data_IF_728588762675
#
_entry.id   IF_728588762675
#
_cell.length_a   1.000
_cell.length_b   1.000
_cell.length_c   1.000
_cell.angle_alpha   90.00
_cell.angle_beta   90.00
_cell.angle_gamma   90.00
#
_symmetry.space_group_name_H-M   'P 1'
#
loop_
_entity.id
_entity.type
_entity.pdbx_description
1 polymer ?
#
# COMPACT_ATOMS: atom_id res chain seq x y z
N UNK A 1 56.02 18.82 35.02
CA UNK A 1 56.40 18.82 33.45
C UNK A 1 55.75 19.62 32.55
N UNK A 2 56.31 21.03 32.02
CA UNK A 2 55.73 22.12 31.29
C UNK A 2 55.68 21.09 29.78
N UNK A 3 54.65 21.67 28.97
CA UNK A 3 54.11 22.71 28.44
C UNK A 3 52.60 22.65 27.77
N UNK A 4 51.81 23.00 27.32
CA UNK A 4 51.63 24.40 26.56
C UNK A 4 51.96 24.47 24.98
N UNK A 5 50.72 24.83 24.33
CA UNK A 5 50.89 25.91 23.02
C UNK A 5 51.23 25.08 21.67
N UNK A 6 50.82 25.71 20.84
CA UNK A 6 49.65 26.67 19.88
C UNK A 6 49.97 25.92 18.08
N UNK A 7 49.22 26.55 17.59
CA UNK A 7 48.57 27.01 16.34
C UNK A 7 49.84 26.74 14.92
N UNK A 8 49.01 26.45 14.01
CA UNK A 8 49.24 27.74 12.97
C UNK A 8 48.81 27.43 11.86
N UNK A 9 47.52 27.79 11.10
CA UNK A 9 47.30 28.55 9.35
C UNK A 9 47.87 28.43 8.82
N UNK A 10 47.91 27.59 7.24
CA UNK A 10 48.22 28.85 5.98
C UNK A 10 47.35 28.09 4.41
N UNK A 11 47.70 29.15 3.59
CA UNK A 11 46.10 29.23 3.16
C UNK A 11 47.13 28.65 1.36
N UNK A 12 45.77 28.46 0.83
CA UNK A 12 46.02 27.90 -1.04
C UNK A 12 46.96 29.41 -1.40
N UNK A 13 47.19 28.83 -2.53
CA UNK A 13 46.34 29.40 -3.98
C UNK A 13 46.19 28.25 -5.20
N UNK A 14 45.32 28.69 -5.78
CA UNK A 14 44.71 28.12 -7.15
C UNK A 14 45.29 28.73 -7.97
N UNK A 15 45.69 27.74 -9.38
CA UNK A 15 46.01 27.77 -10.82
C UNK A 15 44.60 27.49 -11.46
N UNK A 16 44.46 28.19 -12.39
CA UNK A 16 43.38 27.48 -13.50
C UNK A 16 43.82 26.99 -15.01
N UNK A 17 43.34 26.90 -15.53
CA UNK A 17 43.23 26.81 -17.08
C UNK A 17 43.77 25.34 -17.43
N UNK A 18 43.14 24.70 -18.42
CA UNK A 18 42.23 24.63 -19.58
C UNK A 18 42.90 23.44 -20.88
N UNK A 19 41.56 22.74 -21.37
CA UNK A 19 41.53 22.68 -23.05
C UNK A 19 42.54 21.69 -23.61
N UNK A 20 41.40 20.55 -23.62
CA UNK A 20 41.38 19.64 -24.93
C UNK A 20 42.71 19.00 -25.44
N UNK A 21 42.13 17.56 -26.02
CA UNK A 21 43.03 17.10 -27.26
C UNK A 21 43.19 15.38 -26.98
N UNK A 22 42.39 14.56 -28.37
CA UNK A 22 42.02 13.78 -29.16
C UNK A 22 43.42 12.87 -28.66
N UNK A 23 43.30 11.66 -29.03
CA UNK A 23 43.88 10.99 -29.49
C UNK A 23 45.28 10.59 -29.80
N UNK A 24 46.07 9.61 -29.41
CA UNK A 24 47.29 8.64 -29.65
C UNK A 24 46.98 6.97 -29.68
N UNK A 25 46.73 6.24 -30.54
CA UNK A 25 46.77 4.86 -30.66
C UNK A 25 48.30 4.52 -30.21
N UNK A 26 48.70 3.47 -29.91
CA UNK A 26 49.99 2.68 -29.48
C UNK A 26 49.00 1.26 -29.45
N UNK A 27 49.57 0.37 -30.57
CA UNK A 27 49.48 -0.92 -30.71
C UNK A 27 51.14 -1.44 -30.20
N UNK A 28 50.60 -2.78 -28.93
CA UNK A 28 51.84 -3.42 -29.19
C UNK A 28 50.92 -4.72 -28.99
N UNK A 29 51.89 -5.77 -29.45
CA UNK A 29 51.62 -7.25 -29.75
C UNK A 29 52.01 -7.86 -28.77
N UNK A 30 51.12 -8.76 -27.98
CA UNK A 30 51.27 -10.21 -27.45
C UNK A 30 52.46 -10.81 -27.09
N UNK A 31 52.94 -11.35 -25.91
CA UNK A 31 53.06 -12.73 -25.11
C UNK A 31 52.23 -13.47 -24.32
N UNK A 32 52.38 -14.65 -24.77
CA UNK A 32 51.32 -15.68 -24.23
C UNK A 32 52.30 -16.06 -23.05
N UNK A 33 51.64 -16.61 -21.91
CA UNK A 33 51.68 -17.59 -20.63
C UNK A 33 50.32 -18.11 -20.68
N UNK A 34 50.00 -19.44 -20.67
CA UNK A 34 48.90 -20.16 -19.99
C UNK A 34 49.43 -20.66 -18.67
N UNK A 35 48.31 -20.41 -17.35
CA UNK A 35 48.54 -21.92 -16.66
C UNK A 35 46.93 -21.42 -16.05
N UNK A 36 46.70 -22.66 -16.13
CA UNK A 36 45.10 -22.70 -15.67
C UNK A 36 44.47 -22.27 -14.35
N UNK A 37 42.81 -21.67 -14.10
CA UNK A 37 41.98 -21.99 -13.42
C UNK A 37 40.24 -22.04 -13.69
N UNK A 38 40.14 -23.16 -14.35
CA UNK A 38 38.99 -24.00 -13.83
C UNK A 38 38.29 -23.52 -12.78
N UNK A 39 37.23 -23.76 -12.95
CA UNK A 39 36.15 -23.81 -11.80
C UNK A 39 35.46 -22.42 -11.55
N UNK A 40 33.65 -22.62 -11.62
CA UNK A 40 32.95 -21.74 -11.02
C UNK A 40 32.19 -20.96 -12.27
N UNK A 41 31.82 -21.16 -13.10
CA UNK A 41 30.88 -20.18 -14.06
C UNK A 41 29.61 -21.15 -14.15
N UNK A 42 29.13 -21.53 -13.38
CA UNK A 42 27.41 -22.00 -13.66
C UNK A 42 26.60 -20.83 -13.27
N UNK A 43 26.54 -20.00 -14.52
CA UNK A 43 25.04 -19.21 -14.22
C UNK A 43 23.74 -20.07 -14.55
N UNK A 44 23.17 -19.99 -13.78
CA UNK A 44 21.90 -20.75 -13.73
C UNK A 44 20.96 -20.45 -14.98
N UNK A 45 21.04 -21.28 -16.24
CA UNK A 45 20.27 -21.10 -17.61
C UNK A 45 19.08 -20.38 -16.78
N UNK A 46 19.17 -19.42 -17.47
CA UNK A 46 17.63 -18.64 -18.22
C UNK A 46 16.93 -20.00 -18.41
N UNK A 47 16.17 -20.97 -17.85
CA UNK A 47 15.16 -21.83 -18.36
C UNK A 47 13.74 -21.02 -18.93
N UNK A 48 13.96 -20.66 -20.05
CA UNK A 48 12.57 -19.73 -20.66
C UNK A 48 11.87 -21.03 -20.43
N UNK A 49 11.14 -21.32 -19.50
CA UNK A 49 10.02 -22.29 -19.83
C UNK A 49 8.46 -21.37 -20.57
N UNK A 50 8.60 -22.28 -21.95
CA UNK A 50 7.40 -21.47 -22.59
C UNK A 50 6.41 -21.64 -21.63
N UNK A 51 6.07 -20.85 -21.12
CA UNK A 51 4.21 -21.17 -20.62
C UNK A 51 3.38 -20.96 -21.06
N UNK A 52 2.78 -22.33 -21.50
CA UNK A 52 1.53 -22.24 -22.19
C UNK A 52 0.76 -21.19 -21.53
N UNK A 53 0.05 -20.06 -21.80
CA UNK A 53 -0.76 -18.71 -20.97
C UNK A 53 -1.63 -19.40 -19.87
N UNK A 54 -1.24 -19.53 -19.00
CA UNK A 54 -1.93 -20.42 -17.96
C UNK A 54 -3.54 -19.35 -17.74
N UNK A 55 -4.71 -20.09 -17.97
CA UNK A 55 -5.69 -19.27 -18.24
C UNK A 55 -6.84 -19.67 -16.58
N UNK A 56 -6.68 -18.57 -15.96
CA UNK A 56 -7.70 -18.46 -15.04
C UNK A 56 -9.01 -18.44 -15.00
N UNK A 57 -9.63 -19.42 -14.62
CA UNK A 57 -11.21 -19.84 -15.02
C UNK A 57 -12.02 -19.15 -13.76
N UNK A 58 -12.27 -19.05 -13.07
CA UNK A 58 -12.82 -18.42 -11.94
C UNK A 58 -11.95 -17.56 -10.63
N UNK A 59 -12.76 -16.26 -10.18
CA UNK A 59 -12.40 -15.80 -8.64
C UNK A 59 -12.84 -16.44 -7.97
N UNK A 60 -13.75 -16.84 -7.48
CA UNK A 60 -13.89 -18.05 -6.27
C UNK A 60 -13.33 -18.77 -5.44
N UNK A 61 -12.76 -18.87 -4.66
CA UNK A 61 -12.18 -19.70 -3.62
C UNK A 61 -13.05 -21.12 -3.36
N UNK A 62 -14.14 -21.28 -3.69
CA UNK A 62 -14.52 -22.61 -3.70
C UNK A 62 -14.57 -22.81 -5.41
N UNK A 63 -14.15 -23.15 -6.29
CA UNK A 63 -14.47 -23.32 -7.82
C UNK A 63 -13.03 -23.78 -8.05
N UNK A 64 -11.76 -23.05 -7.45
CA UNK A 64 -10.44 -22.88 -7.44
C UNK A 64 -10.19 -24.32 -8.33
N UNK A 65 -9.22 -24.12 -9.34
CA UNK A 65 -8.36 -26.02 -9.86
C UNK A 65 -7.35 -25.62 -9.86
N UNK A 66 -6.54 -26.43 -10.10
CA UNK A 66 -5.31 -26.95 -10.36
C UNK A 66 -4.78 -25.61 -11.54
N UNK A 67 -5.63 -25.66 -12.19
CA UNK A 67 -5.21 -24.90 -13.79
C UNK A 67 -5.09 -23.56 -13.30
N UNK A 68 -5.89 -22.70 -11.83
CA UNK A 68 -5.99 -21.62 -11.80
C UNK A 68 -4.70 -21.01 -11.30
N UNK A 69 -3.98 -21.82 -10.97
CA UNK A 69 -2.41 -21.22 -10.09
C UNK A 69 -1.60 -20.73 -10.52
N UNK A 70 -1.61 -19.60 -10.33
CA UNK A 70 -0.69 -18.58 -11.19
C UNK A 70 1.23 -18.14 -10.60
N UNK A 71 1.92 -18.26 -11.34
CA UNK A 71 3.45 -17.90 -11.08
C UNK A 71 3.68 -16.65 -11.46
N UNK A 72 4.04 -16.03 -10.58
CA UNK A 72 4.14 -14.55 -10.64
C UNK A 72 5.44 -14.37 -10.23
N UNK A 73 5.89 -14.86 -9.41
CA UNK A 73 7.43 -14.70 -8.82
C UNK A 73 8.31 -13.82 -10.01
N UNK A 74 8.75 -13.10 -9.50
CA UNK A 74 9.93 -12.27 -10.05
C UNK A 74 9.76 -11.69 -11.45
N UNK A 75 8.49 -12.05 -12.00
CA UNK A 75 7.90 -11.22 -13.14
C UNK A 75 7.68 -9.70 -13.01
N UNK A 76 8.43 -8.82 -13.77
CA UNK A 76 8.11 -7.32 -13.15
C UNK A 76 6.52 -7.10 -13.97
N UNK A 77 5.64 -7.86 -15.28
CA UNK A 77 4.66 -7.26 -15.93
C UNK A 77 4.29 -8.93 -16.29
N UNK A 78 3.64 -9.74 -15.62
CA UNK A 78 3.19 -11.43 -15.59
C UNK A 78 2.36 -11.11 -16.50
N UNK A 79 1.94 -11.96 -17.98
CA UNK A 79 0.45 -11.56 -18.73
C UNK A 79 -0.42 -13.03 -17.66
N UNK A 80 -1.57 -12.54 -17.76
CA UNK A 80 -2.73 -13.52 -17.43
C UNK A 80 -3.68 -13.74 -18.14
N UNK A 81 -4.20 -14.78 -18.54
CA UNK A 81 -5.01 -15.08 -19.35
C UNK A 81 -6.39 -15.56 -18.57
N UNK A 82 -7.87 -15.07 -19.44
CA UNK A 82 -9.12 -15.77 -18.91
C UNK A 82 -9.56 -16.44 -20.27
N UNK A 83 -10.69 -16.42 -20.28
CA UNK A 83 -11.80 -17.14 -21.38
C UNK A 83 -11.42 -16.22 -22.41
N UNK A 84 -11.68 -14.90 -21.48
CA UNK A 84 -12.15 -13.23 -22.66
C UNK A 84 -11.01 -12.88 -22.71
N UNK A 85 -10.15 -12.74 -22.29
CA UNK A 85 -8.80 -12.00 -22.57
C UNK A 85 -7.57 -11.88 -22.10
N UNK A 86 -6.82 -11.56 -22.54
CA UNK A 86 -4.99 -11.48 -21.23
C UNK A 86 -5.01 -10.40 -21.28
N UNK A 87 -4.55 -9.90 -20.04
CA UNK A 87 -3.88 -8.80 -19.33
C UNK A 87 -2.65 -8.68 -18.76
N UNK A 88 -2.16 -7.76 -18.66
CA UNK A 88 -0.84 -7.55 -17.33
C UNK A 88 -0.92 -7.17 -16.21
N UNK A 89 -0.84 -8.03 -15.28
CA UNK A 89 -0.92 -7.75 -13.38
C UNK A 89 0.47 -7.05 -12.99
N UNK A 90 0.06 -5.73 -12.39
CA UNK A 90 1.27 -5.48 -11.90
C UNK A 90 1.58 -5.17 -10.02
N UNK A 91 2.81 -5.46 -9.82
CA UNK A 91 2.89 -5.46 -8.08
C UNK A 91 2.96 -3.75 -7.68
N UNK A 92 3.75 -3.50 -8.24
CA UNK A 92 4.13 -1.99 -7.74
C UNK A 92 4.91 -1.09 -8.51
N UNK A 93 4.60 -0.29 -8.89
CA UNK A 93 5.17 1.08 -9.71
C UNK A 93 5.43 1.79 -9.09
N UNK A 94 6.53 2.92 -8.58
CA UNK A 94 6.64 3.97 -7.80
C UNK A 94 5.76 4.96 -8.59
N UNK A 95 5.96 6.29 -7.71
CA UNK A 95 5.15 7.40 -8.08
C UNK A 95 5.16 8.00 -9.05
N UNK A 96 6.19 7.99 -10.07
CA UNK A 96 6.40 8.29 -11.18
C UNK A 96 5.51 7.19 -12.06
N UNK A 97 5.11 6.24 -12.18
CA UNK A 97 4.39 5.65 -12.28
C UNK A 97 5.60 4.70 -13.87
N UNK A 98 6.67 5.00 -14.01
CA UNK A 98 7.74 4.84 -14.71
C UNK A 98 8.63 3.52 -14.23
N UNK A 99 8.85 3.29 -13.40
CA UNK A 99 9.26 1.81 -12.36
C UNK A 99 8.20 1.14 -11.68
N UNK A 100 8.40 -0.02 -12.53
CA UNK A 100 7.72 -1.66 -11.66
C UNK A 100 8.96 -2.02 -10.97
N UNK A 101 8.26 -2.38 -9.95
CA UNK A 101 8.88 -3.14 -8.59
C UNK A 101 8.16 -4.92 -9.13
N UNK A 102 9.48 -6.47 -9.44
CA UNK A 102 8.48 -7.21 -9.79
C UNK A 102 7.86 -7.82 -8.06
N UNK A 103 7.15 -8.95 -9.32
CA UNK A 103 6.46 -9.69 -7.83
C UNK A 103 7.51 -10.51 -7.18
N UNK A 104 7.66 -11.13 -5.82
CA UNK A 104 8.42 -11.12 -5.28
C UNK A 104 8.27 -12.83 -5.52
N UNK A 105 9.59 -13.47 -4.76
CA UNK A 105 10.25 -14.60 -5.35
C UNK A 105 9.07 -15.54 -4.66
N UNK A 106 8.00 -15.29 -4.12
CA UNK A 106 6.94 -16.17 -3.08
C UNK A 106 5.73 -16.30 -3.72
N UNK A 107 5.65 -14.90 -4.79
CA UNK A 107 4.68 -14.95 -5.60
C UNK A 107 3.65 -16.37 -6.19
N UNK A 108 3.22 -17.04 -5.92
CA UNK A 108 2.76 -18.30 -6.34
C UNK A 108 1.41 -18.95 -5.73
N UNK A 109 0.67 -18.83 -6.41
CA UNK A 109 -1.04 -19.26 -5.63
C UNK A 109 -2.32 -18.82 -6.92
N UNK A 110 -3.03 -18.32 -6.17
CA UNK A 110 -4.42 -17.94 -6.82
C UNK A 110 -5.21 -16.64 -6.62
N UNK A 111 -5.69 -16.07 -7.97
CA UNK A 111 -6.31 -14.55 -7.81
C UNK A 111 -7.84 -15.20 -7.15
N UNK A 112 -8.67 -14.32 -6.71
CA UNK A 112 -9.69 -14.69 -5.53
C UNK A 112 -10.17 -13.25 -5.74
N UNK A 113 -11.53 -13.05 -5.69
CA UNK A 113 -12.70 -11.82 -5.12
C UNK A 113 -12.15 -11.95 -3.64
N UNK A 114 -12.33 -10.95 -3.12
CA UNK A 114 -12.13 -10.33 -1.87
C UNK A 114 -14.06 -10.01 -1.69
N UNK A 115 -14.86 -10.79 -0.85
CA UNK A 115 -16.10 -10.11 -0.23
C UNK A 115 -16.20 -10.87 1.19
N UNK A 116 -16.25 -9.47 1.91
CA UNK A 116 -16.66 -10.06 3.30
C UNK A 116 -18.34 -10.14 3.45
N UNK A 117 -19.19 -10.65 4.12
CA UNK A 117 -19.97 -10.94 4.48
C UNK A 117 -20.77 -8.99 5.07
N UNK A 118 -21.49 -7.97 4.87
CA UNK A 118 -21.52 -6.69 5.51
C UNK A 118 -20.50 -6.19 4.35
N UNK A 119 -19.54 -6.36 3.66
CA UNK A 119 -18.68 -5.32 3.29
C UNK A 119 -19.20 -4.68 2.07
N UNK A 120 -19.61 -3.34 1.96
CA UNK A 120 -19.97 -2.22 0.95
C UNK A 120 -19.53 -2.83 -0.60
N UNK A 121 -20.40 -2.41 -1.47
CA UNK A 121 -19.76 -2.90 -2.86
C UNK A 121 -18.35 -2.45 -3.16
N UNK A 122 -18.28 -0.77 -3.22
CA UNK A 122 -16.85 -0.27 -3.42
C UNK A 122 -15.73 -0.98 -2.49
N UNK A 123 -16.12 -1.96 -1.47
CA UNK A 123 -14.58 -2.41 -0.52
C UNK A 123 -14.29 -4.09 -1.73
N UNK A 124 -15.49 -4.57 -2.57
CA UNK A 124 -14.98 -5.54 -3.52
C UNK A 124 -13.15 -5.24 -3.58
N UNK A 125 -12.83 -6.39 -3.35
CA UNK A 125 -10.80 -6.29 -4.49
C UNK A 125 -10.78 -7.96 -5.05
N UNK A 126 -9.85 -8.11 -6.00
CA UNK A 126 -9.63 -9.08 -6.88
C UNK A 126 -8.20 -8.95 -5.79
N UNK A 127 -7.72 -9.69 -5.06
CA UNK A 127 -6.69 -10.62 -4.23
C UNK A 127 -5.94 -11.57 -4.75
N UNK A 128 -4.45 -11.52 -4.62
CA UNK A 128 -3.37 -12.57 -4.80
C UNK A 128 -3.61 -13.20 -3.59
N UNK A 129 -3.71 -14.72 -3.01
CA UNK A 129 -3.54 -15.70 -2.04
C UNK A 129 -1.94 -16.44 -2.70
N UNK A 130 -1.12 -16.07 -1.57
CA UNK A 130 -0.09 -17.00 -1.94
C UNK A 130 -0.06 -18.26 -1.23
N UNK A 131 0.44 -18.89 -2.29
CA UNK A 131 -0.50 -20.68 -1.08
C UNK A 131 1.66 -21.21 -1.20
N UNK A 132 1.66 -22.29 -0.71
CA UNK A 132 3.13 -23.36 -0.66
C UNK A 132 3.36 -23.58 -2.02
N UNK A 133 4.42 -23.01 -2.28
CA UNK A 133 5.11 -23.43 -4.00
C UNK A 133 5.01 -24.63 -4.59
N UNK A 134 4.97 -25.42 -3.53
CA UNK A 134 5.21 -27.56 -4.09
C UNK A 134 4.11 -27.90 -4.68
N UNK A 135 2.84 -27.28 -4.58
CA UNK A 135 1.58 -27.83 -4.71
C UNK A 135 0.62 -26.62 -5.44
N UNK A 136 0.32 -27.09 -6.70
CA UNK A 136 -0.77 -26.21 -7.26
C UNK A 136 -2.27 -26.72 -6.86
N UNK A 137 -2.46 -26.71 -5.19
CA UNK A 137 -2.89 -27.49 -5.03
C UNK A 137 -4.33 -26.78 -4.72
N UNK A 138 -5.41 -26.60 -4.74
CA UNK A 138 -6.50 -25.55 -4.31
C UNK A 138 -6.93 -25.88 -2.72
N UNK A 139 -6.50 -26.82 -2.31
CA UNK A 139 -6.83 -26.76 -0.54
C UNK A 139 -5.87 -26.11 0.28
N UNK A 140 -4.56 -25.73 -0.36
CA UNK A 140 -3.66 -24.66 -0.06
C UNK A 140 -4.09 -23.38 -0.05
N UNK A 141 -5.29 -23.29 -0.61
CA UNK A 141 -5.79 -21.97 -0.03
C UNK A 141 -6.32 -21.12 1.39
N UNK A 142 -7.03 -22.10 2.01
CA UNK A 142 -7.08 -21.58 3.43
C UNK A 142 -6.04 -21.52 4.27
N UNK A 143 -4.96 -22.53 4.53
CA UNK A 143 -3.80 -21.95 5.29
C UNK A 143 -2.58 -21.05 4.45
N UNK A 144 -2.83 -20.56 3.39
CA UNK A 144 -2.09 -19.56 2.16
C UNK A 144 -2.32 -18.65 3.03
N UNK A 145 -1.46 -17.07 2.51
CA UNK A 145 -1.73 -15.65 3.00
C UNK A 145 -1.88 -15.01 1.80
N UNK A 146 -2.28 -13.48 2.45
CA UNK A 146 -2.54 -12.68 0.90
C UNK A 146 -0.94 -11.67 0.05
N UNK A 147 -1.25 -11.73 -0.72
CA UNK A 147 0.07 -11.07 -1.17
C UNK A 147 -0.04 -9.74 -0.44
N UNK A 148 1.30 -9.16 -0.22
CA UNK A 148 0.80 -8.17 0.60
C UNK A 148 2.52 -7.14 -0.58
N UNK A 149 2.56 -5.92 -0.51
CA UNK A 149 2.89 -4.60 -1.43
C UNK A 149 3.31 -4.44 -0.61
N UNK A 150 4.58 -3.75 -0.84
CA UNK A 150 5.89 -3.70 0.18
C UNK A 150 5.37 -2.53 1.46
N UNK A 151 4.35 -2.02 1.34
CA UNK A 151 3.68 -1.32 2.74
C UNK A 151 2.90 -2.28 3.90
N UNK A 152 3.21 -3.50 3.58
CA UNK A 152 2.58 -4.64 3.92
C UNK A 152 0.86 -4.56 4.19
N UNK A 153 0.18 -4.03 3.24
CA UNK A 153 -1.00 -3.81 3.24
C UNK A 153 -1.02 -5.28 1.96
N UNK A 154 -2.30 -5.86 1.89
CA UNK A 154 -2.81 -7.05 0.73
C UNK A 154 -3.33 -5.97 -0.61
N UNK A 155 -2.15 -6.96 -1.12
CA UNK A 155 -2.22 -6.48 -2.85
C UNK A 155 -3.35 -6.86 -3.67
N UNK A 156 -4.05 -5.77 -4.28
CA UNK A 156 -5.62 -6.00 -4.44
C UNK A 156 -5.63 -5.18 -5.88
N UNK A 157 -6.82 -5.50 -6.77
CA UNK A 157 -6.88 -4.49 -7.81
C UNK A 157 -8.80 -4.57 -7.39
N UNK A 158 -8.98 -3.12 -7.03
CA UNK A 158 -10.28 -2.80 -7.05
C UNK A 158 -11.59 -2.82 -8.34
N UNK A 159 -12.43 -2.69 -7.80
CA UNK A 159 -13.87 -2.36 -8.82
C UNK A 159 -13.45 -1.23 -9.49
N UNK A 160 -13.04 -0.33 -9.10
CA UNK A 160 -12.55 0.64 -9.92
C UNK A 160 -11.71 1.04 -10.61
N UNK A 161 -10.73 0.19 -9.95
CA UNK A 161 -9.45 0.12 -11.10
C UNK A 161 -9.82 -0.91 -12.03
N UNK A 162 -10.93 -1.59 -12.28
CA UNK A 162 -11.46 -2.32 -13.12
C UNK A 162 -11.89 -1.58 -13.94
N UNK A 163 -13.17 -0.88 -14.04
CA UNK A 163 -13.91 0.26 -14.45
C UNK A 163 -13.07 1.27 -15.29
N UNK A 164 -11.79 1.37 -14.39
CA UNK A 164 -10.52 2.32 -15.40
C UNK A 164 -9.66 1.85 -16.41
N UNK A 165 -9.41 0.23 -16.17
CA UNK A 165 -9.06 -0.20 -17.02
C UNK A 165 -9.40 -1.38 -17.82
N UNK A 166 -9.69 -0.76 -19.48
CA UNK A 166 -10.92 -1.61 -20.70
C UNK A 166 -9.83 -3.29 -20.71
N UNK A 167 -8.53 -3.30 -20.12
CA UNK A 167 -7.88 -4.46 -20.61
C UNK A 167 -8.44 -5.87 -18.83
N UNK A 168 -8.22 -4.52 -18.03
CA UNK A 168 -8.74 -5.44 -16.65
C UNK A 168 -10.43 -5.76 -16.57
N UNK A 169 -10.64 -4.52 -16.95
CA UNK A 169 -12.25 -4.88 -17.08
C UNK A 169 -12.98 -6.11 -18.27
N UNK A 170 -12.12 -6.26 -19.33
CA UNK A 170 -12.69 -7.44 -20.65
C UNK A 170 -12.20 -8.41 -19.52
N UNK A 171 -10.76 -8.34 -19.23
CA UNK A 171 -10.28 -9.83 -18.42
C UNK A 171 -11.30 -10.97 -17.33
N UNK A 172 -11.36 -9.55 -16.46
CA UNK A 172 -12.43 -10.27 -15.42
C UNK A 172 -13.73 -10.25 -15.08
N UNK A 173 -14.41 -9.36 -16.70
CA UNK A 173 -15.84 -9.48 -16.57
C UNK A 173 -16.76 -10.21 -16.41
N UNK A 174 -15.62 -11.48 -17.21
CA UNK A 174 -16.49 -12.85 -17.79
C UNK A 174 -16.59 -13.67 -16.43
N UNK A 175 -15.44 -13.82 -16.01
CA UNK A 175 -15.38 -14.75 -14.47
C UNK A 175 -16.16 -14.09 -13.15
N UNK A 176 -16.23 -12.47 -12.84
CA UNK A 176 -16.89 -12.37 -11.92
C UNK A 176 -18.42 -12.09 -12.18
N UNK A 177 -19.28 -12.41 -13.39
CA UNK A 177 -20.38 -12.52 -14.08
C UNK A 177 -20.96 -14.22 -14.08
N UNK A 178 -20.09 -14.58 -14.56
CA UNK A 178 -20.38 -16.38 -14.50
C UNK A 178 -20.18 -17.05 -13.18
N UNK A 179 -19.29 -16.26 -12.32
CA UNK A 179 -19.20 -16.80 -11.09
C UNK A 179 -20.83 -16.22 -10.39
N UNK A 180 -21.52 -15.21 -10.55
CA UNK A 180 -22.34 -14.58 -10.04
C UNK A 180 -21.67 -13.29 -8.97
N UNK A 181 -20.62 -13.60 -8.90
CA UNK A 181 -19.75 -12.25 -7.62
C UNK A 181 -19.82 -10.99 -7.87
N UNK A 182 -20.61 -10.27 -9.16
CA UNK A 182 -20.68 -9.02 -8.81
C UNK A 182 -21.71 -9.21 -10.60
N UNK A 183 -22.58 -8.18 -10.21
CA UNK A 183 -23.87 -7.63 -11.60
C UNK A 183 -23.02 -6.55 -12.13
N UNK A 184 -24.06 -6.98 -13.72
CA UNK A 184 -22.98 -5.73 -14.74
C UNK A 184 -23.42 -4.50 -14.30
N UNK A 185 -24.04 -3.81 -13.65
CA UNK A 185 -24.83 -2.61 -12.88
C UNK A 185 -23.73 -2.30 -11.80
N UNK A 186 -23.27 -3.27 -11.25
CA UNK A 186 -21.88 -2.58 -10.22
C UNK A 186 -21.04 -2.37 -10.78
N UNK A 187 -20.64 -3.10 -12.34
CA UNK A 187 -19.36 -2.90 -12.96
C UNK A 187 -19.52 -1.81 -13.80
N UNK A 188 -20.23 -1.45 -14.13
CA UNK A 188 -21.13 -0.43 -14.81
C UNK A 188 -20.74 1.01 -14.02
N UNK A 189 -21.47 0.41 -12.77
CA UNK A 189 -21.15 2.07 -11.66
C UNK A 189 -19.63 2.54 -11.03
N UNK A 190 -19.06 1.17 -11.04
CA UNK A 190 -17.42 1.30 -11.08
C UNK A 190 -16.79 2.13 -12.31
N UNK A 191 -16.98 2.12 -12.78
CA UNK A 191 -16.42 3.17 -14.48
C UNK A 191 -16.98 4.41 -13.95
N UNK A 192 -17.82 4.91 -13.19
CA UNK A 192 -17.82 6.62 -13.44
C UNK A 192 -16.64 6.81 -11.84
N UNK A 193 -16.56 5.65 -10.98
CA UNK A 193 -15.85 6.79 -10.13
C UNK A 193 -14.22 7.18 -9.81
N UNK A 194 -14.24 8.08 -9.59
CA UNK A 194 -12.51 8.41 -9.93
C UNK A 194 -11.61 7.59 -9.06
N UNK A 195 -10.22 8.25 -9.47
CA UNK A 195 -9.38 6.59 -9.26
C UNK A 195 -9.42 7.62 -8.01
N UNK A 196 -8.51 7.06 -6.88
CA UNK A 196 -7.88 7.53 -5.60
C UNK A 196 -6.56 8.15 -6.53
N UNK A 197 -5.93 9.58 -5.79
CA UNK A 197 -4.75 9.30 -6.15
C UNK A 197 -3.52 8.09 -5.57
N UNK A 198 -2.61 8.61 -6.56
CA UNK A 198 -1.18 7.35 -5.78
C UNK A 198 -1.23 7.14 -4.70
N UNK A 199 -0.93 8.30 -3.99
CA UNK A 199 -0.89 7.88 -2.16
C UNK A 199 -2.26 8.03 -1.56
N UNK A 200 -3.05 8.11 -2.21
CA UNK A 200 -4.25 7.94 -1.72
C UNK A 200 -4.69 6.39 -1.35
N UNK A 201 -5.02 6.28 0.23
CA UNK A 201 -5.96 5.07 0.49
C UNK A 201 -7.37 4.92 0.28
N UNK A 202 -8.05 4.08 0.04
CA UNK A 202 -9.69 3.71 0.38
C UNK A 202 -9.63 3.24 1.87
N UNK A 203 -11.15 4.05 2.24
CA UNK A 203 -11.38 3.68 3.95
C UNK A 203 -12.89 3.20 3.73
N UNK A 204 -13.32 1.66 4.15
CA UNK A 204 -14.33 1.38 3.45
C UNK A 204 -15.38 0.81 5.01
N UNK A 205 -14.26 0.66 5.79
CA UNK A 205 -14.90 0.31 7.10
C UNK A 205 -13.54 0.80 8.28
N UNK A 206 -14.20 0.99 9.45
CA UNK A 206 -13.57 1.07 10.57
C UNK A 206 -12.66 -0.36 10.92
N UNK A 207 -11.39 -0.55 11.42
CA UNK A 207 -10.62 -1.31 11.69
C UNK A 207 -9.88 -2.02 10.11
N UNK A 208 -10.21 -1.50 9.50
CA UNK A 208 -9.02 -1.62 7.92
C UNK A 208 -8.25 -1.12 7.81
N UNK A 209 -6.70 -2.03 7.89
CA UNK A 209 -5.58 -1.82 7.86
C UNK A 209 -5.11 -0.74 6.36
N UNK A 210 -4.44 0.28 7.03
CA UNK A 210 -3.85 1.84 6.20
C UNK A 210 -2.79 1.45 6.22
N UNK A 211 -1.51 1.73 5.45
CA UNK A 211 -0.37 1.73 5.71
C UNK A 211 -0.16 3.07 5.78
N UNK A 212 0.98 3.56 6.72
CA UNK A 212 1.33 5.04 7.28
C UNK A 212 2.79 5.40 7.47
N UNK A 213 3.06 6.30 6.45
CA UNK A 213 4.23 6.78 6.39
C UNK A 213 4.62 7.80 7.64
N UNK A 214 5.37 7.99 8.86
CA UNK A 214 5.60 8.82 9.09
C UNK A 214 6.34 9.93 8.97
N UNK A 215 7.23 9.59 8.28
CA UNK A 215 7.26 10.87 6.98
C UNK A 215 6.85 11.56 6.07
N UNK A 216 5.45 10.85 5.70
CA UNK A 216 4.53 11.81 4.89
C UNK A 216 3.98 12.91 4.86
N UNK A 217 4.05 13.98 4.93
CA UNK A 217 3.52 15.28 5.27
C UNK A 217 2.46 15.08 5.42
N UNK A 218 1.24 14.77 4.55
CA UNK A 218 0.02 14.60 4.48
C UNK A 218 -0.64 13.36 4.09
N UNK A 219 -0.84 12.19 5.20
CA UNK A 219 -1.18 11.20 4.50
C UNK A 219 -2.52 11.34 3.67
N UNK A 220 -3.23 10.82 2.86
CA UNK A 220 -4.20 11.31 2.52
C UNK A 220 -5.03 9.85 2.01
N UNK A 221 -6.40 9.77 2.79
CA UNK A 221 -7.68 8.65 2.91
C UNK A 221 -8.61 9.13 2.09
N UNK A 222 -9.64 8.93 1.22
CA UNK A 222 -10.72 8.56 0.47
C UNK A 222 -11.52 7.42 1.35
N UNK A 223 -12.44 8.34 2.17
CA UNK A 223 -13.41 7.74 2.42
C UNK A 223 -14.82 6.72 1.38
N UNK A 224 -15.30 6.07 1.26
CA UNK A 224 -16.02 5.88 0.32
C UNK A 224 -16.80 4.83 0.87
N UNK A 225 -18.18 5.49 1.26
CA UNK A 225 -19.16 4.93 1.79
C UNK A 225 -20.36 4.12 0.89
N UNK A 226 -21.38 3.74 1.29
CA UNK A 226 -22.67 3.22 0.30
C UNK A 226 -22.67 4.10 -0.70
N UNK A 227 -23.35 3.27 -1.73
CA UNK A 227 -23.42 4.65 -2.89
C UNK A 227 -22.28 4.83 -3.80
N UNK A 228 -21.53 4.45 -3.58
CA UNK A 228 -19.97 4.88 -4.08
C UNK A 228 -19.42 6.58 -3.36
N UNK A 229 -20.21 7.28 -3.32
CA UNK A 229 -19.99 8.47 -2.54
C UNK A 229 -19.12 8.67 -1.60
N UNK A 230 -18.23 9.56 -1.92
CA UNK A 230 -16.47 9.52 -1.82
C UNK A 230 -16.16 10.77 -1.09
N UNK A 231 -15.24 10.93 -0.34
CA UNK A 231 -14.63 11.81 0.74
C UNK A 231 -13.10 11.89 0.42
N UNK A 232 -12.36 12.55 0.12
CA UNK A 232 -11.16 12.50 0.62
C UNK A 232 -10.45 13.68 1.51
N UNK A 233 -9.56 13.01 2.29
CA UNK A 233 -9.03 13.77 3.44
C UNK A 233 -7.65 13.78 3.53
N UNK A 234 -7.16 14.69 3.54
CA UNK A 234 -5.41 15.07 3.96
C UNK A 234 -5.22 15.26 5.62
N UNK A 235 -5.20 14.21 6.42
CA UNK A 235 -4.77 13.74 7.33
C UNK A 235 -3.55 14.73 7.91
N UNK A 236 -3.70 16.40 8.19
CA UNK A 236 -2.52 16.76 8.46
C UNK A 236 -2.48 16.83 10.41
N UNK A 237 -1.37 17.16 10.41
CA UNK A 237 -1.07 16.90 12.20
C UNK A 237 -1.51 15.77 12.94
N UNK A 238 -1.46 14.47 12.73
CA UNK A 238 -1.62 13.37 13.21
C UNK A 238 -0.39 12.98 13.46
N UNK A 239 1.31 13.20 12.92
CA UNK A 239 2.45 12.93 13.23
C UNK A 239 3.38 13.49 13.33
N UNK A 240 2.57 15.05 12.71
CA UNK A 240 3.79 16.33 12.91
C UNK A 240 3.51 17.37 13.25
N UNK A 241 4.28 17.99 13.83
CA UNK A 241 4.22 19.38 14.78
C UNK A 241 3.65 20.96 14.26
N UNK A 242 3.00 21.51 14.90
CA UNK A 242 2.61 22.88 14.10
C UNK A 242 3.10 23.25 12.85
N UNK A 243 4.30 23.20 12.89
CA UNK A 243 5.51 23.39 11.69
C UNK A 243 5.47 22.38 10.41
N UNK A 244 4.63 21.74 10.66
CA UNK A 244 4.10 20.36 9.36
C UNK A 244 5.54 19.81 9.31
N UNK A 245 6.51 19.56 10.46
CA UNK A 245 7.19 18.62 10.29
C UNK A 245 6.99 17.12 11.11
N UNK A 246 7.44 16.40 10.31
CA UNK A 246 7.58 14.97 11.41
C UNK A 246 8.74 14.79 12.30
N UNK A 247 8.83 14.68 13.06
CA UNK A 247 10.39 14.34 14.17
C UNK A 247 10.50 12.83 13.79
N UNK A 248 9.76 11.59 12.95
CA UNK A 248 9.94 10.51 13.02
C UNK A 248 9.89 9.97 11.83
N UNK A 249 11.01 9.07 11.01
CA UNK A 249 10.97 8.21 10.29
C UNK A 249 10.67 6.61 10.88
N UNK A 250 9.57 5.89 9.56
CA UNK A 250 9.27 4.66 9.76
C UNK A 250 7.72 4.28 9.46
N UNK A 251 7.10 3.13 9.65
CA UNK A 251 5.91 3.22 9.20
C UNK A 251 4.82 2.19 9.93
N UNK A 252 3.87 2.17 9.87
CA UNK A 252 2.88 1.99 10.39
C UNK A 252 1.70 1.09 9.66
N UNK A 253 1.44 -0.13 9.67
CA UNK A 253 -0.18 -0.15 9.80
C UNK A 253 -1.44 0.57 10.75
N UNK A 254 -2.27 1.37 10.11
CA UNK A 254 -3.03 2.18 11.45
C UNK A 254 -4.25 1.58 10.39
N UNK A 255 -5.33 1.98 11.86
CA UNK A 255 -7.06 1.85 11.25
C UNK A 255 -7.81 2.77 12.19
N UNK A 256 -8.86 3.39 11.19
CA UNK A 256 -9.69 4.33 11.71
C UNK A 256 -10.52 3.61 13.17
N UNK A 257 -11.16 4.28 13.77
CA UNK A 257 -12.26 3.29 14.56
C UNK A 257 -12.96 4.67 15.34
N UNK A 258 -13.88 3.99 15.78
CA UNK A 258 -15.16 5.38 16.25
C UNK A 258 -14.43 5.01 17.97
N UNK A 259 -14.52 6.85 18.09
CA UNK A 259 -14.43 6.94 19.50
C UNK A 259 -15.02 7.08 20.40
N UNK A 260 -14.66 6.06 21.53
CA UNK A 260 -15.75 5.51 22.82
C UNK A 260 -15.89 6.63 23.50
N UNK A 261 -15.23 7.41 23.95
CA UNK A 261 -15.86 8.82 24.84
C UNK A 261 -16.31 10.11 23.92
N UNK A 262 -16.28 9.61 22.69
CA UNK A 262 -17.42 11.20 21.95
C UNK A 262 -17.96 10.49 21.04
N UNK A 263 -18.66 10.39 20.65
CA UNK A 263 -19.73 9.60 19.52
C UNK A 263 -20.06 10.42 18.73
N UNK A 264 -19.94 9.89 17.42
CA UNK A 264 -19.90 10.64 16.51
C UNK A 264 -18.09 11.52 15.99
N UNK A 265 -17.18 10.99 16.52
CA UNK A 265 -15.92 10.99 16.44
C UNK A 265 -15.17 10.13 16.04
N UNK A 266 -14.06 10.08 15.11
CA UNK A 266 -12.86 9.05 14.65
C UNK A 266 -12.03 9.18 15.31
N UNK A 267 -11.34 8.32 15.56
CA UNK A 267 -9.57 8.09 15.89
C UNK A 267 -8.96 7.44 14.93
N UNK A 268 -7.32 7.30 14.92
CA UNK A 268 -6.47 6.46 14.42
C UNK A 268 -5.68 5.61 15.37
N UNK A 269 -5.44 4.47 15.38
CA UNK A 269 -4.93 3.78 16.33
C UNK A 269 -3.55 2.81 15.72
N UNK A 270 -2.89 3.04 15.97
CA UNK A 270 -1.45 2.09 15.47
C UNK A 270 -1.79 1.05 15.75
N UNK A 271 -1.85 0.13 14.40
CA UNK A 271 -2.45 -1.67 14.99
C UNK A 271 -0.78 -2.23 14.79
N UNK A 272 0.26 -1.83 13.94
CA UNK A 272 1.34 -2.61 13.66
C UNK A 272 2.81 -1.30 13.10
N UNK A 273 3.69 -1.34 13.91
CA UNK A 273 4.89 -0.89 13.72
C UNK A 273 5.75 -1.68 12.16
N UNK A 274 5.72 -1.54 10.80
CA UNK A 274 5.65 -2.17 9.87
C UNK A 274 7.59 -1.51 9.69
N UNK A 275 8.06 -0.66 9.64
CA UNK A 275 9.10 -0.27 9.78
C UNK A 275 9.52 0.47 11.23
N UNK A 276 10.38 0.57 11.99
CA UNK A 276 11.11 0.91 12.82
C UNK A 276 11.06 2.24 13.45
N UNK A 277 9.96 2.65 13.97
CA UNK A 277 10.31 4.10 14.65
C UNK A 277 12.18 4.90 15.20
N UNK A 278 12.18 5.80 14.50
CA UNK A 278 13.31 6.64 14.47
C UNK A 278 13.11 8.29 14.34
N UNK A 279 13.80 8.61 15.41
CA UNK A 279 14.38 10.62 15.24
C UNK A 279 15.08 10.51 14.30
N UNK A 280 14.15 11.44 13.22
CA UNK A 280 15.36 12.42 12.50
C UNK A 280 14.98 13.52 12.37
N UNK A 281 14.58 14.25 13.49
CA UNK A 281 14.11 15.49 14.10
C UNK A 281 14.07 15.77 15.36
N UNK A 282 15.43 15.62 16.36
CA UNK A 282 14.99 15.64 17.72
C UNK A 282 14.69 16.62 18.08
N UNK A 283 15.16 17.81 17.78
CA UNK A 283 14.76 19.25 17.91
C UNK A 283 13.03 19.47 17.92
N UNK A 284 12.61 18.59 17.66
CA UNK A 284 11.22 18.36 17.29
C UNK A 284 9.83 17.19 17.85
N UNK A 285 10.78 15.97 18.34
CA UNK A 285 10.59 15.18 19.03
C UNK A 285 9.93 15.24 20.17
N UNK A 286 9.80 16.38 21.07
CA UNK A 286 8.72 16.98 22.01
C UNK A 286 7.59 18.01 21.92
N UNK A 287 7.50 17.69 20.76
CA UNK A 287 6.22 18.54 19.93
C UNK A 287 5.27 17.07 19.43
N UNK A 288 5.41 16.33 19.74
CA UNK A 288 4.71 15.00 18.71
C UNK A 288 4.96 13.75 19.51
N UNK A 289 4.12 13.56 20.11
CA UNK A 289 3.89 11.79 20.95
C UNK A 289 4.22 10.83 20.24
N UNK A 290 5.15 9.82 20.50
CA UNK A 290 5.87 9.18 19.96
C UNK A 290 5.03 8.27 19.87
N UNK A 291 5.33 7.38 18.17
CA UNK A 291 4.19 6.64 17.49
C UNK A 291 4.36 5.36 18.38
N UNK A 292 3.71 4.37 19.22
CA UNK A 292 3.47 3.30 19.95
C UNK A 292 2.43 2.25 18.98
N UNK A 293 2.92 1.08 19.44
CA UNK A 293 1.73 -0.16 18.65
C UNK A 293 1.19 -0.62 19.68
N UNK A 294 -0.38 -0.42 18.67
CA UNK A 294 -1.48 -0.45 19.97
C UNK A 294 -2.11 0.46 20.47
N UNK A 295 -1.64 1.59 20.31
CA UNK A 295 -1.99 3.14 20.96
C UNK A 295 -2.96 3.59 19.85
N UNK A 296 -3.49 4.75 20.17
CA UNK A 296 -4.27 5.75 19.49
C UNK A 296 -2.96 6.59 19.20
N UNK A 297 -3.14 7.09 17.55
CA UNK A 297 -2.21 8.37 17.66
C UNK A 297 -2.59 9.82 18.41
N UNK A 298 -1.55 10.29 18.87
CA UNK A 298 -2.10 11.05 20.03
C UNK A 298 -1.09 12.62 19.46
N UNK A 299 -1.72 13.75 19.95
CA UNK A 299 -1.18 14.64 19.74
C UNK A 299 -1.61 15.91 20.88
N UNK A 300 -0.15 17.00 21.26
CA UNK A 300 -0.58 18.03 21.93
C UNK A 300 -1.66 18.77 21.41
N UNK A 301 -2.18 19.40 22.95
CA UNK A 301 -3.22 20.28 22.12
C UNK A 301 -2.31 21.73 21.89
N UNK A 302 -2.92 22.18 21.14
CA UNK A 302 -2.21 23.81 20.93
C UNK A 302 -2.66 24.28 21.98
N UNK A 303 -2.13 24.95 22.99
CA UNK A 303 -2.02 25.89 24.08
C UNK A 303 -2.20 27.23 23.01
N UNK A 304 -3.40 27.47 23.38
CA UNK A 304 -3.03 29.34 23.00
C UNK A 304 -1.69 29.76 23.43
N UNK A 305 -1.21 30.66 22.40
CA UNK A 305 0.44 31.40 22.84
C UNK A 305 0.23 32.14 23.23
N UNK A 306 0.58 31.95 24.97
CA UNK A 306 0.09 32.77 26.22
C UNK A 306 1.55 34.22 25.55
N UNK A 307 1.12 34.57 25.05
CA UNK A 307 2.32 36.05 24.53
C UNK A 307 3.43 36.42 25.18
N UNK A 308 3.72 35.68 26.59
CA UNK A 308 4.61 36.21 27.43
C UNK A 308 5.95 35.13 27.06
N UNK A 309 7.24 36.65 26.65
CA UNK A 309 8.40 35.96 26.40
C UNK A 309 8.81 35.43 27.92
N UNK A 310 9.23 34.21 28.04
CA UNK A 310 9.50 33.39 29.16
C UNK A 310 8.60 32.23 30.21
N UNK A 311 7.65 32.29 29.60
CA UNK A 311 6.55 31.31 30.01
C UNK A 311 7.03 30.10 29.36
N UNK A 312 7.80 29.41 30.40
CA UNK A 312 7.65 28.00 30.17
C UNK A 312 7.01 27.02 29.36
N UNK A 313 7.28 26.40 28.53
CA UNK A 313 6.28 25.71 27.61
C UNK A 313 5.73 24.86 28.61
N UNK A 314 4.38 24.81 28.98
CA UNK A 314 3.63 23.50 29.39
C UNK A 314 3.42 22.41 29.41
N UNK A 315 3.73 21.53 30.03
CA UNK A 315 3.71 20.37 29.34
C UNK A 315 1.88 20.01 29.00
N UNK A 316 2.33 19.80 28.06
CA UNK A 316 0.47 19.59 27.44
C UNK A 316 -0.01 17.89 27.62
N UNK A 317 -1.07 17.83 28.07
CA UNK A 317 -1.15 16.36 28.62
C UNK A 317 -1.00 15.72 26.70
N UNK A 318 -0.71 14.89 26.07
CA UNK A 318 -1.46 14.90 25.22
C UNK A 318 -2.76 13.62 24.74
N UNK A 319 -3.39 14.42 23.52
CA UNK A 319 -4.69 13.80 23.73
C UNK A 319 -4.79 13.00 22.37
N UNK A 320 -5.68 12.01 22.00
CA UNK A 320 -6.01 11.71 20.93
C UNK A 320 -6.20 12.12 19.79
N UNK A 321 -6.17 12.46 18.83
CA UNK A 321 -6.09 12.47 17.14
C UNK A 321 -7.46 12.76 16.99
N UNK A 322 -8.39 13.46 16.56
CA UNK A 322 -9.39 13.28 15.67
C UNK A 322 -9.86 13.45 14.81
N UNK A 323 -10.70 13.08 13.94
CA UNK A 323 -10.70 13.41 12.10
C UNK A 323 -11.41 14.39 12.73
N UNK A 324 -11.98 15.88 12.08
CA UNK A 324 -12.52 16.96 12.07
C UNK A 324 -13.79 17.00 12.03
N UNK A 325 -14.45 17.36 12.90
CA UNK A 325 -16.28 17.25 13.13
C UNK A 325 -16.86 17.43 11.41
N UNK A 326 -15.97 18.79 10.89
CA UNK A 326 -17.09 18.56 9.45
C UNK A 326 -16.32 17.32 8.42
N UNK A 327 -15.45 16.78 8.73
CA UNK A 327 -15.25 15.71 8.00
C UNK A 327 -16.21 14.35 8.51
N UNK A 328 -15.97 14.54 9.61
CA UNK A 328 -16.56 13.18 10.22
C UNK A 328 -18.63 13.04 9.93
N UNK A 329 -18.99 14.41 9.73
CA UNK A 329 -20.30 14.70 9.45
C UNK A 329 -20.17 14.44 7.69
N UNK A 330 -19.38 13.99 6.98
CA UNK A 330 -19.97 13.70 5.57
C UNK A 330 -20.49 12.68 5.50
N UNK A 331 -21.68 12.08 4.35
CA UNK A 331 -22.16 10.91 4.50
C UNK A 331 -21.37 9.71 3.79
N UNK A 332 -20.73 10.12 3.50
CA UNK A 332 -19.50 8.71 2.83
C UNK A 332 -19.00 8.31 4.93
N UNK A 333 -18.43 9.57 5.16
CA UNK A 333 -17.64 9.07 6.70
C UNK A 333 -18.27 8.31 7.87
N UNK A 334 -19.71 8.74 7.66
CA UNK A 334 -20.84 8.60 8.10
C UNK A 334 -21.38 7.50 8.30
N UNK A 335 -21.84 6.60 6.85
CA UNK A 335 -21.91 5.44 6.59
C UNK A 335 -20.86 4.54 7.11
N UNK A 336 -19.55 4.69 7.08
CA UNK A 336 -18.86 4.26 7.81
C UNK A 336 -18.70 3.84 9.42
N UNK A 337 -18.97 5.03 9.68
CA UNK A 337 -18.83 4.96 10.88
C UNK A 337 -20.29 4.22 11.78
N UNK A 338 -21.30 4.37 11.41
CA UNK A 338 -22.55 3.21 11.88
C UNK A 338 -22.41 2.04 11.68
N UNK A 339 -21.63 1.93 10.70
CA UNK A 339 -21.41 0.45 9.84
C UNK A 339 -23.20 0.10 8.80
N UNK A 340 -23.71 1.40 8.62
CA UNK A 340 -24.84 1.05 7.50
C UNK A 340 -24.36 1.06 6.28
N UNK A 341 -24.57 -0.03 5.68
CA UNK A 341 -25.02 0.55 4.16
C UNK A 341 -25.61 1.49 3.69
N UNK A 342 -25.95 2.62 3.19
CA UNK A 342 -26.51 3.71 3.19
C UNK A 342 -27.42 3.45 2.21
N UNK A 343 -28.37 3.12 2.78
CA UNK A 343 -29.97 2.62 1.98
C UNK A 343 -29.89 3.47 1.02
N UNK A 344 -29.64 3.24 -0.17
CA UNK A 344 -30.53 3.95 -1.57
C UNK A 344 -31.44 2.91 -1.93
N UNK A 345 -31.95 2.17 -1.57
CA UNK A 345 -32.96 1.49 -2.05
C UNK A 345 -34.12 1.84 -2.64
N UNK A 346 -34.39 2.22 -4.13
CA UNK A 346 -34.96 2.64 -4.84
C UNK A 346 -34.83 0.88 -6.27
N UNK A 347 -34.77 -0.01 -5.64
CA UNK A 347 -35.23 -1.40 -6.40
C UNK A 347 -35.35 -2.21 -5.03
N UNK A 348 -36.32 -3.40 -5.94
CA UNK A 348 -36.87 -4.74 -5.33
C UNK A 348 -35.54 -5.52 -4.44
N UNK A 349 -36.76 -5.87 -3.33
CA UNK A 349 -35.94 -7.10 -2.63
C UNK A 349 -35.90 -8.39 -3.37
N UNK A 350 -34.84 -9.20 -3.74
CA UNK A 350 -34.86 -10.09 -4.24
C UNK A 350 -33.41 -10.60 -4.30
N UNK A 351 -32.60 -10.51 -3.76
CA UNK A 351 -31.01 -10.89 -3.30
C UNK A 351 -30.68 -11.73 -1.88
N UNK A 352 -31.97 -12.85 -1.45
CA UNK A 352 -31.76 -13.48 -0.08
C UNK A 352 -29.64 -14.23 -0.30
N UNK A 353 -28.80 -13.28 -0.17
CA UNK A 353 -27.68 -14.30 0.05
C UNK A 353 -27.75 -15.30 1.28
N UNK A 354 -27.48 -16.82 1.12
CA UNK A 354 -27.58 -17.75 2.08
C UNK A 354 -26.43 -17.74 2.99
N UNK A 355 -27.08 -17.50 4.24
CA UNK A 355 -25.96 -17.61 5.62
C UNK A 355 -25.03 -19.26 5.23
N UNK A 356 -23.58 -19.16 5.01
CA UNK A 356 -22.83 -19.96 5.07
C UNK A 356 -22.54 -20.44 6.67
N UNK A 357 -23.59 -20.73 6.90
CA UNK A 357 -22.75 -21.24 9.26
C UNK A 357 -21.51 -21.74 8.55
N UNK A 358 -20.51 -21.77 9.04
CA UNK A 358 -19.25 -23.12 9.16
C UNK A 358 -19.39 -23.37 10.74
N UNK A 359 -19.80 -24.37 10.99
CA UNK A 359 -19.43 -24.92 12.15
C UNK A 359 -18.63 -26.09 11.83
N UNK A 360 -17.42 -26.33 12.13
CA UNK A 360 -16.60 -27.37 11.86
C UNK A 360 -15.10 -26.84 12.78
#
# INVERSE_FOLDING_TARGET
>A
MSWSSLWTTKTIPRIFHSVDGKHISRRFMVSSSRAAATFFNEHPQSQRIRRDGQIIRTLDPSKLTPADHLTLAGVLRPIVSTPAATFEVRYKCDASGKRYTPFPAHARGFLYLRARPGDPEPALQIRFRTTDSASASPASFGSGSDLLYPNHVPWHISLADLGKCPRYLRGFRGLLRQDGLVSDALLQRSAGVARPGKRTQDVHALGQPLAVDFGTRQPSFRFVGGGWRARTVRVGHAFFSAARQSPYAGSALCAFEAHASQPASMVMRILKITTPVSVVRPELAHLVPLPEEGQLVMRYTQGSPSARPGARLKTMHPVPWTLGAGIVAHPAVQSILLGKPSSNTGLPDGAVWSRLDVSG
#
